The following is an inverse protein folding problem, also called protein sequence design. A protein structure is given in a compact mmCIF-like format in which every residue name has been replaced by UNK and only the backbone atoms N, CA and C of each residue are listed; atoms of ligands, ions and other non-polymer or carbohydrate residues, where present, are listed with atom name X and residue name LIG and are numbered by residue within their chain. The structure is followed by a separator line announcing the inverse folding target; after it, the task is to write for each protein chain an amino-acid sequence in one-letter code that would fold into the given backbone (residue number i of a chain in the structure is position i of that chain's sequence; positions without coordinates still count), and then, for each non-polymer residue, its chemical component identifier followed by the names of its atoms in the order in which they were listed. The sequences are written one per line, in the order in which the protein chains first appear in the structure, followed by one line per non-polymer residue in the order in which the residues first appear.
data_IF_869961524916
#
_entry.id   IF_869961524916
#
_cell.length_a   1.000
_cell.length_b   1.000
_cell.length_c   1.000
_cell.angle_alpha   90.00
_cell.angle_beta   90.00
_cell.angle_gamma   90.00
#
_symmetry.space_group_name_H-M   'P 1'
#
loop_
_entity.id
_entity.type
_entity.pdbx_description
1 polymer ?
#
# COMPACT_ATOMS: atom_id res chain seq x y z
N UNK A 1 4.35 7.88 -18.98
CA UNK A 1 4.33 7.26 -18.35
C UNK A 1 2.79 6.58 -19.11
N UNK A 2 2.29 7.18 -19.27
CA UNK A 2 0.73 6.92 -20.31
C UNK A 2 0.66 6.33 -21.44
N UNK A 3 1.78 7.06 -21.94
CA UNK A 3 1.89 7.10 -23.75
C UNK A 3 2.86 5.76 -23.88
N UNK A 4 3.40 5.12 -22.58
CA UNK A 4 3.96 3.63 -22.95
C UNK A 4 2.98 2.47 -22.37
N UNK A 5 1.97 2.57 -22.28
CA UNK A 5 0.48 1.55 -21.74
C UNK A 5 0.83 1.29 -20.20
N UNK A 6 1.21 2.23 -19.52
CA UNK A 6 1.14 2.23 -18.55
C UNK A 6 -0.67 2.27 -17.31
N UNK A 7 -1.24 1.25 -17.11
CA UNK A 7 -2.07 1.65 -16.32
C UNK A 7 -2.28 1.67 -14.68
N UNK A 8 -1.44 1.75 -14.56
CA UNK A 8 -1.58 1.89 -12.72
C UNK A 8 0.32 2.85 -12.67
N UNK A 9 -0.15 4.09 -11.92
CA UNK A 9 0.81 4.87 -11.84
C UNK A 9 1.03 5.61 -10.98
N UNK A 10 1.91 5.59 -10.16
CA UNK A 10 2.36 6.14 -8.63
C UNK A 10 2.73 7.59 -8.94
N UNK A 11 1.99 8.67 -8.52
CA UNK A 11 2.41 9.75 -8.34
C UNK A 11 2.74 11.28 -7.35
N UNK A 12 2.74 10.08 -6.27
CA UNK A 12 3.58 10.47 -4.80
C UNK A 12 3.14 10.59 -3.73
N UNK A 13 3.00 11.02 -2.73
CA UNK A 13 3.11 11.09 -1.69
C UNK A 13 2.14 12.39 -1.23
N UNK A 14 0.64 12.94 -1.57
CA UNK A 14 0.00 14.00 -1.70
C UNK A 14 -0.31 14.87 0.04
N UNK A 15 -0.27 13.68 0.80
CA UNK A 15 -0.11 14.36 2.28
C UNK A 15 1.13 14.79 2.81
N UNK A 16 2.21 14.51 1.97
CA UNK A 16 3.76 14.62 2.97
C UNK A 16 3.88 16.46 2.41
N UNK A 17 3.38 16.78 1.20
CA UNK A 17 3.92 18.49 0.97
C UNK A 17 2.43 18.91 -0.01
N UNK A 18 2.51 20.28 0.14
CA UNK A 18 1.60 21.04 -0.58
C UNK A 18 1.71 20.92 -2.23
N UNK A 19 2.94 20.70 -2.12
CA UNK A 19 3.33 20.64 -4.20
C UNK A 19 2.88 18.81 -4.44
N UNK A 20 2.66 18.63 -3.80
CA UNK A 20 2.55 16.69 -4.71
C UNK A 20 1.03 17.03 -4.38
N UNK A 21 0.26 17.25 -3.16
CA UNK A 21 -0.80 17.72 -3.46
C UNK A 21 -1.54 18.63 -4.81
N UNK A 22 -0.88 19.30 -4.72
CA UNK A 22 -1.29 20.67 -5.57
C UNK A 22 -1.40 19.77 -7.12
N UNK A 23 -0.06 18.90 -7.20
CA UNK A 23 0.11 18.36 -8.18
C UNK A 23 -1.26 17.33 -9.11
N UNK A 24 -1.74 16.67 -7.80
CA UNK A 24 -2.61 15.27 -7.59
C UNK A 24 -3.44 16.17 -8.26
N UNK A 25 -4.00 17.14 -7.70
CA UNK A 25 -5.38 18.10 -8.08
C UNK A 25 -5.40 18.57 -9.15
N UNK A 26 -4.23 18.94 -9.57
CA UNK A 26 -3.81 19.87 -11.07
C UNK A 26 -4.63 18.20 -12.11
N UNK A 27 -3.62 17.41 -12.12
CA UNK A 27 -4.28 16.32 -12.96
C UNK A 27 -5.70 16.15 -12.83
N UNK A 28 -6.02 15.81 -11.82
CA UNK A 28 -7.18 15.98 -11.94
C UNK A 28 -8.51 16.73 -12.03
N UNK A 29 -8.46 17.67 -11.99
CA UNK A 29 -8.94 18.90 -12.01
C UNK A 29 -9.14 19.72 -13.86
N UNK A 30 -7.69 19.31 -14.44
CA UNK A 30 -7.60 19.02 -15.66
C UNK A 30 -7.67 18.26 -16.49
N UNK A 31 -8.47 17.48 -16.32
CA UNK A 31 -9.01 15.74 -16.94
C UNK A 31 -7.62 15.00 -17.18
N UNK A 32 -6.51 15.09 -16.92
CA UNK A 32 -5.14 14.57 -17.16
C UNK A 32 -4.87 13.25 -17.15
N UNK A 33 -5.45 12.71 -16.76
CA UNK A 33 -5.88 11.22 -16.12
C UNK A 33 -6.64 10.43 -16.98
N UNK A 34 -6.99 9.55 -17.83
CA UNK A 34 -7.66 8.56 -18.64
C UNK A 34 -8.42 7.57 -17.91
N UNK A 35 -9.75 7.44 -18.33
CA UNK A 35 -10.45 6.30 -17.41
C UNK A 35 -10.39 5.03 -17.46
N UNK A 36 -8.81 4.78 -17.71
CA UNK A 36 -8.34 2.89 -17.93
C UNK A 36 -7.03 2.83 -16.62
N UNK A 37 -6.78 4.38 -16.73
CA UNK A 37 -5.47 4.41 -15.32
C UNK A 37 -5.91 5.16 -14.21
N UNK A 38 -5.10 4.14 -13.44
CA UNK A 38 -5.47 4.15 -11.72
C UNK A 38 -4.20 4.97 -11.55
N UNK A 39 -4.89 5.84 -10.84
CA UNK A 39 -3.79 6.96 -10.35
C UNK A 39 -3.05 6.21 -8.70
N UNK A 40 -2.37 6.10 -8.09
CA UNK A 40 -1.62 5.33 -6.69
C UNK A 40 -0.99 6.34 -6.30
N UNK A 41 -1.70 6.61 -4.90
CA UNK A 41 -0.87 7.67 -4.24
C UNK A 41 -0.30 6.92 -2.67
N UNK A 42 0.31 7.24 -2.21
CA UNK A 42 1.29 6.86 -1.24
C UNK A 42 0.92 7.31 -0.08
N UNK A 43 0.86 6.69 1.12
CA UNK A 43 0.87 7.31 2.90
C UNK A 43 1.20 6.36 3.76
N UNK A 44 1.31 6.84 5.14
CA UNK A 44 1.48 5.79 5.80
C UNK A 44 0.19 5.72 6.67
N UNK A 45 0.16 4.53 7.49
CA UNK A 45 -0.50 4.04 8.02
C UNK A 45 -0.96 4.92 9.26
N UNK A 46 -1.26 6.30 9.14
CA UNK A 46 -1.98 7.47 9.94
C UNK A 46 -2.99 8.36 9.83
N UNK A 47 -4.04 8.35 10.54
CA UNK A 47 -5.53 8.65 10.33
C UNK A 47 -5.21 9.94 9.28
N UNK A 48 -4.28 11.15 9.98
CA UNK A 48 -4.22 12.39 9.48
C UNK A 48 -3.78 12.44 8.43
N UNK A 49 -2.46 11.32 7.62
CA UNK A 49 -2.49 11.55 6.29
C UNK A 49 -3.32 10.80 5.39
N UNK A 50 -3.82 9.57 5.99
CA UNK A 50 -5.04 8.50 5.23
C UNK A 50 -6.08 9.88 4.39
N UNK A 51 -6.98 10.46 5.73
CA UNK A 51 -7.54 11.66 5.39
C UNK A 51 -7.45 12.20 4.30
N UNK A 52 -6.27 12.87 4.63
CA UNK A 52 -5.71 13.92 3.91
C UNK A 52 -5.23 13.46 2.33
N UNK A 53 -5.00 12.28 2.25
CA UNK A 53 -4.82 11.22 1.05
C UNK A 53 -5.88 11.52 -0.13
N UNK A 54 -7.16 11.05 0.68
CA UNK A 54 -8.82 10.71 0.26
C UNK A 54 -8.94 12.55 0.04
N UNK A 55 -8.72 13.30 0.54
CA UNK A 55 -8.76 14.72 0.05
C UNK A 55 -7.90 14.88 -1.30
N UNK A 56 -6.85 14.02 -1.54
CA UNK A 56 -6.75 14.62 -2.84
C UNK A 56 -6.85 13.55 -4.10
N UNK A 57 -7.92 12.58 -3.76
CA UNK A 57 -8.25 12.22 -5.32
C UNK A 57 -9.41 12.26 -5.35
N UNK A 58 -10.00 13.00 -4.43
CA UNK A 58 -11.58 13.89 -4.91
C UNK A 58 -11.71 14.15 -6.48
N UNK A 59 -12.59 13.24 -6.97
CA UNK A 59 -13.22 13.66 -8.34
C UNK A 59 -12.13 12.36 -9.14
N UNK A 60 -11.41 11.70 -8.41
CA UNK A 60 -10.71 10.47 -9.79
C UNK A 60 -12.08 9.04 -9.74
N UNK A 61 -11.47 8.91 -10.99
CA UNK A 61 -12.67 7.49 -11.57
C UNK A 61 -12.48 6.53 -10.43
N UNK A 62 -10.85 6.04 -10.38
CA UNK A 62 -10.15 5.19 -9.70
C UNK A 62 -8.89 5.36 -9.27
N UNK A 63 -9.03 4.76 -8.23
CA UNK A 63 -7.37 4.88 -7.21
C UNK A 63 -7.09 4.32 -6.31
N UNK A 64 -5.67 3.71 -6.47
CA UNK A 64 -4.84 2.68 -5.90
C UNK A 64 -4.25 3.41 -4.68
N UNK A 65 -4.92 3.19 -3.33
CA UNK A 65 -4.36 3.64 -2.09
C UNK A 65 -3.25 2.89 -1.56
N UNK A 66 -2.01 3.11 -1.56
CA UNK A 66 -0.95 2.39 -1.34
C UNK A 66 -1.10 2.87 -0.03
N UNK A 67 -0.80 2.56 1.04
CA UNK A 67 -0.33 2.64 2.18
C UNK A 67 0.81 1.71 3.09
N UNK A 68 1.42 2.04 4.37
CA UNK A 68 2.70 1.14 4.82
C UNK A 68 2.96 1.85 5.72
N UNK A 69 3.90 0.69 6.57
CA UNK A 69 4.47 0.94 7.91
C UNK A 69 5.68 0.22 8.03
N UNK A 70 6.49 0.23 8.68
CA UNK A 70 8.03 -0.26 8.87
C UNK A 70 7.56 -1.72 9.48
N UNK A 71 8.28 -2.82 9.16
CA UNK A 71 7.93 -3.88 9.66
C UNK A 71 9.65 -4.28 10.39
N UNK A 72 10.87 -3.82 9.45
CA UNK A 72 11.85 -4.95 10.19
C UNK A 72 12.25 -4.85 11.71
N UNK A 73 12.93 -5.72 12.19
CA UNK A 73 13.79 -6.04 13.75
C UNK A 73 14.69 -4.56 14.13
N UNK A 74 14.78 -4.11 13.25
CA UNK A 74 15.44 -2.85 13.38
C UNK A 74 15.07 -2.08 13.62
N UNK A 75 13.72 -1.19 12.64
CA UNK A 75 13.09 -0.30 13.37
C UNK A 75 12.29 -0.63 14.26
N UNK A 76 11.56 -1.89 14.51
CA UNK A 76 10.69 -2.34 15.48
C UNK A 76 11.56 -1.72 16.79
N UNK A 77 12.76 -2.44 16.86
CA UNK A 77 13.60 -2.20 18.32
C UNK A 77 14.50 -0.85 18.37
N UNK A 78 14.52 -0.08 17.50
CA UNK A 78 15.28 1.07 17.68
C UNK A 78 14.28 2.67 17.83
N UNK A 79 13.50 2.23 16.43
CA UNK A 79 12.32 3.49 16.41
C UNK A 79 11.26 3.59 16.78
N UNK A 80 10.61 2.14 16.94
CA UNK A 80 9.18 2.32 17.42
C UNK A 80 9.18 1.70 18.56
N UNK A 81 9.91 0.61 19.04
CA UNK A 81 10.13 0.12 20.60
C UNK A 81 8.80 -0.66 20.72
N UNK A 82 8.74 -1.17 19.60
CA UNK A 82 7.41 -1.90 19.49
C UNK A 82 7.25 -3.50 19.12
N UNK A 83 6.35 -4.06 19.89
CA UNK A 83 6.89 -5.97 19.68
C UNK A 83 5.72 -5.80 18.42
N UNK A 84 6.04 -6.97 18.15
CA UNK A 84 4.82 -7.83 16.35
C UNK A 84 3.63 -7.43 16.52
N UNK A 85 3.15 -7.74 17.44
CA UNK A 85 1.20 -7.36 17.82
C UNK A 85 1.26 -5.65 17.52
N UNK A 86 1.83 -4.91 18.31
CA UNK A 86 1.52 -3.63 18.00
C UNK A 86 1.55 -3.27 16.87
N UNK A 87 2.68 -3.44 15.70
CA UNK A 87 2.84 -3.33 14.39
C UNK A 87 2.27 -3.75 13.54
N UNK A 88 1.65 -5.07 13.80
CA UNK A 88 0.46 -5.55 13.31
C UNK A 88 -1.32 -4.40 13.13
N UNK A 89 -0.97 -3.97 14.59
CA UNK A 89 -2.38 -3.23 14.87
C UNK A 89 -2.08 -1.62 13.93
N UNK A 90 -0.73 -1.27 14.07
CA UNK A 90 -0.63 0.21 13.31
C UNK A 90 -1.59 -0.24 11.33
N UNK A 91 -0.67 -1.45 11.06
CA UNK A 91 -1.23 -1.69 10.07
C UNK A 91 -2.96 -2.37 9.64
N UNK A 92 -3.72 -2.86 10.74
CA UNK A 92 -4.77 -3.10 10.63
C UNK A 92 -5.56 -1.89 10.35
N UNK A 93 -5.57 -0.93 11.69
CA UNK A 93 -5.91 0.24 12.08
C UNK A 93 -6.07 1.06 10.63
N UNK A 94 -4.38 1.36 9.55
CA UNK A 94 -4.51 1.81 8.65
C UNK A 94 -5.37 1.40 7.69
N UNK A 95 -5.56 -0.17 7.14
CA UNK A 95 -6.83 -0.65 6.48
C UNK A 95 -7.70 -0.15 7.15
N UNK A 96 -8.44 -0.37 8.12
CA UNK A 96 -9.75 0.08 8.86
C UNK A 96 -10.06 1.04 8.03
N UNK A 97 -9.10 2.46 8.53
CA UNK A 97 -9.04 3.71 8.05
C UNK A 97 -9.40 3.77 6.32
N UNK A 98 -8.67 3.48 5.64
CA UNK A 98 -8.68 3.33 3.97
C UNK A 98 -10.40 2.95 3.77
N UNK A 99 -10.54 1.28 4.61
CA UNK A 99 -11.63 1.06 4.10
C UNK A 99 -13.12 1.60 4.69
N UNK A 100 -13.31 2.65 5.40
CA UNK A 100 -14.01 3.46 5.89
C UNK A 100 -14.01 4.42 5.09
N UNK A 101 -12.84 5.25 4.53
CA UNK A 101 -13.07 6.55 3.30
C UNK A 101 -13.14 5.61 2.13
N UNK A 102 -12.93 4.64 2.07
CA UNK A 102 -13.57 3.94 0.13
C UNK A 102 -14.60 3.47 0.05
N UNK A 103 -15.59 3.56 1.34
CA UNK A 103 -17.12 3.03 1.32
C UNK A 103 -17.75 4.51 0.89
N UNK A 104 -17.23 5.76 0.99
CA UNK A 104 -17.95 6.89 1.26
C UNK A 104 -17.29 7.51 -0.69
N UNK A 105 -16.25 6.81 -0.87
CA UNK A 105 -15.46 7.53 -1.99
C UNK A 105 -16.68 6.90 -3.56
N UNK A 106 -16.54 7.73 -4.25
CA UNK A 106 -17.78 7.66 -5.20
C UNK A 106 -17.14 6.87 -6.43
N UNK A 107 -15.58 6.81 -6.10
CA UNK A 107 -15.33 5.88 -7.33
C UNK A 107 -14.35 4.23 -7.00
N UNK A 108 -13.77 3.91 -7.88
CA UNK A 108 -13.44 2.55 -7.11
C UNK A 108 -11.81 3.11 -6.45
N UNK A 109 -11.57 2.53 -5.85
CA UNK A 109 -10.26 2.12 -4.69
C UNK A 109 -10.27 0.72 -4.73
N UNK A 110 -8.87 0.80 -4.93
CA UNK A 110 -7.90 -0.40 -4.87
C UNK A 110 -6.53 -0.30 -3.35
N UNK A 111 -6.52 -0.78 -2.62
CA UNK A 111 -5.94 -1.17 -1.19
C UNK A 111 -4.46 -1.79 -1.79
N UNK A 112 -3.47 -1.15 -1.84
CA UNK A 112 -1.86 -1.62 -1.37
C UNK A 112 -1.84 -1.55 -0.26
N UNK A 113 -1.06 -2.76 -0.03
CA UNK A 113 -0.28 -2.45 1.71
C UNK A 113 1.60 -2.79 1.39
N UNK A 114 2.30 -2.07 2.00
CA UNK A 114 3.84 -2.61 2.07
C UNK A 114 4.43 -2.82 3.35
N UNK A 115 4.76 -3.81 3.66
CA UNK A 115 5.61 -4.10 4.79
C UNK A 115 6.84 -3.38 4.87
N UNK A 116 7.34 -2.28 5.20
CA UNK A 116 8.32 -1.33 4.88
C UNK A 116 9.47 -2.23 5.09
N UNK A 117 10.48 -2.15 4.56
CA UNK A 117 11.75 -2.79 5.04
C UNK A 117 12.26 -4.39 5.42
N UNK A 118 10.81 -4.95 4.04
CA UNK A 118 10.60 -6.36 3.78
C UNK A 118 11.78 -7.04 3.72
N UNK A 119 13.02 -6.87 3.13
CA UNK A 119 14.30 -7.62 3.35
C UNK A 119 15.01 -7.40 4.63
N UNK A 120 14.21 -7.19 5.72
CA UNK A 120 15.01 -6.51 6.67
C UNK A 120 14.26 -7.31 7.71
N UNK A 121 12.48 -7.79 8.01
CA UNK A 121 11.86 -8.33 8.11
C UNK A 121 11.92 -9.86 7.91
N UNK A 122 11.33 -10.75 9.32
CA UNK A 122 11.45 -12.12 9.46
C UNK A 122 9.98 -12.46 8.27
N UNK A 123 10.19 -13.42 7.62
CA UNK A 123 9.44 -14.30 6.26
C UNK A 123 7.71 -14.55 7.14
N UNK A 124 7.92 -14.78 8.54
CA UNK A 124 6.61 -15.39 9.55
C UNK A 124 6.20 -14.26 10.11
N UNK A 125 6.77 -13.63 10.08
CA UNK A 125 6.34 -11.80 10.58
C UNK A 125 5.97 -11.43 9.35
N UNK A 126 6.35 -11.15 8.53
CA UNK A 126 6.17 -10.26 7.08
C UNK A 126 4.60 -10.88 6.27
N UNK A 127 4.39 -12.16 6.60
CA UNK A 127 3.08 -13.32 6.39
C UNK A 127 2.13 -12.68 7.38
N UNK A 128 2.52 -12.93 8.72
CA UNK A 128 1.34 -12.51 10.05
C UNK A 128 0.63 -11.09 9.17
N UNK A 129 1.32 -10.27 9.41
CA UNK A 129 1.39 -8.73 8.89
C UNK A 129 0.66 -8.57 7.91
N UNK A 130 1.00 -8.95 6.56
CA UNK A 130 0.24 -9.13 5.43
C UNK A 130 -0.98 -9.97 5.17
N UNK A 131 -1.14 -10.77 5.66
CA UNK A 131 -2.43 -11.81 6.30
C UNK A 131 -3.54 -10.93 6.97
N UNK A 132 -2.81 -10.57 8.06
CA UNK A 132 -4.03 -9.40 8.72
C UNK A 132 -4.53 -8.44 7.84
N UNK A 133 -3.28 -7.64 7.39
CA UNK A 133 -4.10 -6.45 5.93
C UNK A 133 -4.89 -7.47 5.14
N UNK A 134 -4.88 -8.21 4.46
CA UNK A 134 -5.88 -8.74 3.69
C UNK A 134 -7.02 -8.89 4.02
N UNK A 135 -7.16 -10.00 5.49
CA UNK A 135 -8.06 -10.02 5.76
C UNK A 135 -8.78 -9.17 6.41
N UNK A 136 -8.40 -7.74 7.10
CA UNK A 136 -9.00 -7.13 7.11
C UNK A 136 -10.01 -5.76 6.27
N UNK A 137 -9.03 -6.08 5.16
CA UNK A 137 -9.80 -5.25 3.73
C UNK A 137 -10.87 -6.13 3.23
N UNK A 138 -10.83 -7.61 3.26
CA UNK A 138 -12.09 -8.51 2.89
C UNK A 138 -11.45 -8.99 1.59
N UNK A 139 -10.34 -8.86 1.39
CA UNK A 139 -10.18 -9.18 -0.20
C UNK A 139 -10.63 -10.40 -0.72
N UNK A 140 -11.44 -10.45 -2.00
CA UNK A 140 -11.52 -11.91 -2.91
C UNK A 140 -10.91 -11.72 -4.08
N UNK A 141 -11.09 -12.92 -4.78
CA UNK A 141 -10.26 -12.95 -6.30
C UNK A 141 -11.10 -11.72 -7.22
N UNK A 142 -12.56 -11.20 -6.90
CA UNK A 142 -13.35 -10.10 -7.77
C UNK A 142 -12.71 -8.98 -6.69
N UNK A 143 -11.90 -8.26 -5.85
CA UNK A 143 -11.14 -7.39 -5.36
C UNK A 143 -10.13 -7.98 -4.66
N UNK A 144 -9.22 -7.45 -5.34
CA UNK A 144 -7.98 -8.05 -4.63
C UNK A 144 -7.26 -7.25 -3.76
N UNK A 145 -6.17 -7.45 -3.34
CA UNK A 145 -5.62 -6.72 -2.68
C UNK A 145 -3.71 -6.60 -3.30
N UNK A 146 -3.22 -5.27 -3.23
CA UNK A 146 -2.24 -5.14 -4.19
C UNK A 146 -1.19 -5.54 -2.84
N UNK A 147 -0.47 -6.55 -2.71
CA UNK A 147 0.69 -6.72 -1.69
C UNK A 147 1.74 -6.30 -2.51
N UNK A 148 3.02 -4.90 -2.09
CA UNK A 148 4.02 -4.82 -2.48
C UNK A 148 4.88 -5.30 -1.34
N UNK A 149 6.28 -6.19 -1.39
CA UNK A 149 7.00 -6.25 -0.64
C UNK A 149 8.76 -5.81 -0.87
N UNK A 150 9.00 -4.37 -0.41
CA UNK A 150 9.91 -3.60 -0.80
C UNK A 150 11.26 -4.06 -0.50
N UNK A 151 12.48 -4.37 -1.67
CA UNK A 151 13.22 -3.99 -0.93
C UNK A 151 14.23 -2.66 -0.97
N UNK A 152 13.33 -1.87 0.43
CA UNK A 152 13.36 -0.76 0.52
C UNK A 152 14.93 -0.32 1.17
N UNK A 153 15.72 -1.39 1.48
CA UNK A 153 17.35 -1.55 2.10
C UNK A 153 17.45 -3.12 1.29
N UNK A 154 18.52 -2.74 0.35
CA UNK A 154 19.21 -3.86 -0.16
C UNK A 154 19.64 -5.01 1.24
N UNK A 155 19.19 -5.99 2.20
CA UNK A 155 19.97 -7.08 2.39
C UNK A 155 21.00 -8.11 1.82
N UNK A 156 20.69 -8.62 1.16
CA UNK A 156 20.68 -9.66 -0.09
C UNK A 156 20.60 -9.21 -1.21
N UNK A 157 21.38 -10.84 -1.85
CA UNK A 157 21.73 -10.73 -3.23
C UNK A 157 20.41 -10.66 -3.76
N UNK A 158 19.87 -11.00 -5.53
CA UNK A 158 19.13 -10.57 -5.89
C UNK A 158 18.28 -12.23 -6.29
N UNK A 159 18.47 -13.35 -6.09
CA UNK A 159 18.94 -14.39 -5.46
C UNK A 159 17.69 -14.90 -4.23
N UNK A 160 18.68 -14.39 -3.50
CA UNK A 160 17.84 -14.46 -1.94
C UNK A 160 16.76 -13.96 -2.01
N UNK A 161 16.44 -12.73 -2.58
CA UNK A 161 14.84 -11.62 -2.98
C UNK A 161 14.52 -12.90 -3.23
N UNK A 162 14.17 -13.13 -4.81
CA UNK A 162 13.80 -14.00 -5.11
C UNK A 162 12.92 -15.14 -4.62
N UNK A 163 13.74 -15.70 -3.90
CA UNK A 163 13.57 -17.18 -3.03
C UNK A 163 12.43 -16.49 -1.50
N UNK A 164 12.90 -15.32 -1.31
CA UNK A 164 11.75 -14.62 -0.18
C UNK A 164 10.30 -14.26 -1.12
N UNK A 165 10.28 -13.64 -2.45
CA UNK A 165 9.18 -13.40 -2.51
C UNK A 165 8.74 -15.04 -3.35
N UNK A 166 8.84 -16.24 -3.27
CA UNK A 166 8.26 -17.07 -3.81
C UNK A 166 8.21 -18.10 -2.97
N UNK A 167 8.72 -17.90 -1.80
CA UNK A 167 7.89 -18.14 -0.28
C UNK A 167 6.93 -17.62 0.19
N UNK A 168 6.77 -16.33 0.43
CA UNK A 168 5.39 -15.28 0.46
C UNK A 168 4.48 -15.57 -0.47
N UNK A 169 4.77 -16.11 -2.16
CA UNK A 169 3.62 -16.41 -3.26
C UNK A 169 3.15 -17.83 -2.49
N UNK A 170 4.04 -18.68 -2.23
CA UNK A 170 3.32 -20.19 -1.53
C UNK A 170 2.94 -20.05 -0.24
N UNK A 171 3.60 -19.26 0.81
CA UNK A 171 2.54 -19.51 1.60
C UNK A 171 1.59 -18.86 2.16
N UNK A 172 0.78 -17.76 0.93
CA UNK A 172 -0.18 -16.45 1.38
C UNK A 172 -1.82 -17.39 1.38
N UNK A 173 -2.41 -17.63 2.20
CA UNK A 173 -4.08 -17.70 2.50
C UNK A 173 -4.85 -17.17 0.98
N UNK A 174 -5.85 -17.89 0.23
CA UNK A 174 -6.58 -17.30 -0.43
C UNK A 174 -5.18 -16.14 -1.70
N UNK A 175 -4.47 -17.29 -1.99
CA UNK A 175 -3.24 -16.12 -3.01
C UNK A 175 -4.05 -15.70 -4.58
N UNK A 176 -5.09 -16.29 -4.82
CA UNK A 176 -6.31 -15.47 -5.75
C UNK A 176 -6.52 -14.32 -5.37
N UNK A 177 -6.49 -13.72 -4.18
CA UNK A 177 -7.02 -12.48 -4.03
C UNK A 177 -5.70 -11.80 -3.41
N UNK A 178 -4.55 -11.93 -3.82
CA UNK A 178 -3.67 -11.10 -4.11
C UNK A 178 -2.72 -10.64 -5.32
N UNK A 179 -2.61 -9.84 -5.21
CA UNK A 179 -1.55 -9.03 -6.42
C UNK A 179 -0.48 -9.18 -5.48
N UNK A 180 0.74 -9.34 -6.15
CA UNK A 180 2.45 -9.38 -5.92
C UNK A 180 2.64 -8.31 -6.96
#
# INVERSE_FOLDING_TARGET
RIKLGFKEIEVGFPAASQIEFDFLRHLIEHDMIPDDVYVQVLTQCREELIARTFESIQGCKQAIVHIYNSTSTLQRDVVFHMDRPHIVDIAVKGTELVKKYAADFPGKIVLEYSPESFTGTELDFALEICTAVQKTWGATKENPIIINLPSTVEMNTPNVYADQIEWMNRHFENRESIIL
#
